data_IF_724655405959
#
_entry.id   IF_724655405959
#
_cell.length_a   1.000
_cell.length_b   1.000
_cell.length_c   1.000
_cell.angle_alpha   90.00
_cell.angle_beta   90.00
_cell.angle_gamma   90.00
#
_symmetry.space_group_name_H-M   'P 1'
#
loop_
_entity.id
_entity.type
_entity.pdbx_description
1 polymer ?
#
# COMPACT_ATOMS: atom_id res chain seq x y z
N UNK A 1 -13.38 0.64 -15.86
CA UNK A 1 -11.57 1.40 -16.06
C UNK A 1 -10.85 1.35 -14.77
N UNK A 2 -9.65 1.39 -14.77
CA UNK A 2 -9.09 1.45 -13.59
C UNK A 2 -8.99 2.85 -13.20
N UNK A 3 -8.68 3.19 -11.41
CA UNK A 3 -8.92 4.37 -10.74
C UNK A 3 -7.21 4.85 -11.29
N UNK A 4 -7.49 6.31 -11.60
CA UNK A 4 -6.05 6.82 -11.87
C UNK A 4 -5.09 6.85 -10.31
N UNK A 5 -4.18 6.67 -10.54
CA UNK A 5 -3.01 6.41 -9.36
C UNK A 5 -3.21 5.02 -8.85
N UNK A 6 -3.91 3.88 -9.52
CA UNK A 6 -3.63 3.18 -8.80
C UNK A 6 -2.49 2.36 -8.73
N UNK A 7 -2.07 2.10 -9.45
CA UNK A 7 -0.84 1.53 -10.21
C UNK A 7 -1.31 0.07 -10.43
N UNK A 8 -2.03 -0.67 -10.30
CA UNK A 8 -2.76 -1.79 -10.96
C UNK A 8 -3.02 -1.93 -12.28
N UNK A 9 -2.55 -3.04 -12.68
CA UNK A 9 -2.95 -3.15 -14.35
C UNK A 9 -3.97 -3.86 -14.74
N UNK A 10 -4.31 -3.86 -15.94
CA UNK A 10 -5.47 -4.40 -16.34
C UNK A 10 -6.00 -5.71 -16.29
N UNK A 11 -6.98 -6.04 -15.43
CA UNK A 11 -7.37 -7.32 -15.38
C UNK A 11 -6.24 -7.90 -14.35
N UNK A 12 -5.47 -7.21 -13.46
CA UNK A 12 -4.40 -7.89 -12.51
C UNK A 12 -5.35 -8.38 -11.32
N UNK A 13 -5.44 -9.31 -11.10
CA UNK A 13 -5.37 -9.82 -9.31
C UNK A 13 -4.90 -9.21 -7.99
N UNK A 14 -5.40 -8.82 -6.91
CA UNK A 14 -4.80 -8.49 -5.88
C UNK A 14 -3.51 -9.12 -5.84
N UNK A 15 -3.28 -10.37 -5.91
CA UNK A 15 -2.17 -11.12 -6.13
C UNK A 15 -1.50 -11.16 -6.48
N UNK A 16 -1.36 -10.92 -7.98
CA UNK A 16 -0.21 -11.03 -9.34
C UNK A 16 0.01 -9.09 -8.93
N UNK A 17 -0.77 -8.78 -8.35
CA UNK A 17 -0.64 -7.06 -7.99
C UNK A 17 0.96 -7.13 -7.15
N UNK A 18 0.48 -7.64 -5.79
CA UNK A 18 1.79 -7.38 -4.97
C UNK A 18 2.52 -8.47 -5.25
N UNK A 19 2.72 -9.99 -5.70
CA UNK A 19 3.67 -10.38 -6.37
C UNK A 19 4.64 -9.74 -7.27
N UNK A 20 3.93 -9.06 -8.06
CA UNK A 20 4.61 -8.04 -9.40
C UNK A 20 5.44 -6.96 -8.48
N UNK A 21 4.90 -6.15 -6.98
CA UNK A 21 5.02 -5.20 -6.33
C UNK A 21 6.32 -5.26 -5.25
N UNK A 22 6.12 -6.95 -5.17
CA UNK A 22 7.56 -7.38 -4.04
C UNK A 22 8.29 -7.63 -5.27
N UNK A 23 8.43 -8.00 -6.81
CA UNK A 23 9.41 -8.31 -7.56
C UNK A 23 10.38 -6.58 -7.65
N UNK A 24 9.81 -5.64 -8.13
CA UNK A 24 10.38 -4.54 -8.09
C UNK A 24 10.55 -3.54 -6.85
N UNK A 25 9.81 -4.02 -5.40
CA UNK A 25 10.61 -3.68 -4.23
C UNK A 25 11.55 -4.23 -4.50
N UNK A 26 11.89 -5.54 -4.47
CA UNK A 26 13.84 -6.18 -4.79
C UNK A 26 14.37 -5.61 -5.44
N UNK A 27 14.32 -5.16 -6.74
CA UNK A 27 14.69 -4.83 -7.65
C UNK A 27 15.00 -3.19 -7.05
N UNK A 28 14.29 -2.18 -6.73
CA UNK A 28 14.59 -0.93 -6.09
C UNK A 28 15.77 -1.10 -4.85
N UNK A 29 15.23 -2.19 -3.54
CA UNK A 29 16.14 -1.88 -2.20
C UNK A 29 17.23 -2.79 -2.50
N UNK A 30 17.53 -3.38 -3.82
CA UNK A 30 19.39 -3.76 -4.54
C UNK A 30 20.18 -2.61 -5.19
N UNK A 31 19.15 -1.85 -5.47
CA UNK A 31 19.90 -0.60 -6.09
C UNK A 31 19.78 0.82 -4.84
N UNK A 32 19.67 0.58 -3.94
CA UNK A 32 19.40 2.00 -3.00
C UNK A 32 20.22 2.28 -2.43
N UNK A 33 21.04 3.62 -2.22
CA UNK A 33 21.84 4.16 -1.79
C UNK A 33 21.52 4.81 -0.40
N UNK A 34 22.51 4.72 0.21
CA UNK A 34 22.87 4.88 1.54
C UNK A 34 21.43 5.96 2.17
N UNK A 35 21.36 7.33 1.62
CA UNK A 35 20.44 7.83 1.96
C UNK A 35 18.68 7.34 1.96
N UNK A 36 18.30 6.26 0.95
CA UNK A 36 17.35 6.35 0.13
C UNK A 36 17.06 4.66 1.19
N UNK A 37 17.98 4.11 1.30
CA UNK A 37 17.70 2.83 2.47
C UNK A 37 17.47 3.65 4.04
N UNK A 38 18.39 4.49 4.24
CA UNK A 38 18.20 5.26 5.24
C UNK A 38 16.31 6.17 5.52
N UNK A 39 16.08 6.11 4.38
CA UNK A 39 14.67 7.04 4.32
C UNK A 39 13.27 5.54 4.29
N UNK A 40 14.05 4.74 3.65
CA UNK A 40 12.66 3.33 3.99
C UNK A 40 12.73 2.85 5.07
N UNK A 41 13.79 2.22 5.75
CA UNK A 41 13.87 2.01 7.27
C UNK A 41 13.32 2.74 8.97
N UNK A 42 13.77 3.72 7.88
CA UNK A 42 12.86 5.22 8.62
C UNK A 42 11.56 4.57 8.69
N UNK A 43 10.72 4.92 7.24
CA UNK A 43 9.32 4.74 7.04
C UNK A 43 8.98 3.45 7.89
N UNK A 44 9.95 1.88 7.74
CA UNK A 44 9.43 0.87 8.03
C UNK A 44 9.34 0.99 9.72
N UNK A 45 10.17 1.72 10.35
CA UNK A 45 10.49 1.55 11.77
C UNK A 45 9.22 2.61 12.39
N UNK A 46 9.10 3.81 11.64
CA UNK A 46 7.49 4.65 12.00
C UNK A 46 6.40 3.69 11.87
N UNK A 47 6.34 3.20 10.60
CA UNK A 47 4.95 2.14 10.53
C UNK A 47 4.40 1.72 11.34
N UNK A 48 5.65 0.65 12.10
CA UNK A 48 5.22 -0.19 13.11
C UNK A 48 5.20 0.21 14.32
N UNK A 49 5.56 1.82 15.40
CA UNK A 49 5.52 2.06 16.21
C UNK A 49 4.30 3.10 15.96
N UNK A 50 3.70 3.86 14.63
CA UNK A 50 2.69 4.34 15.23
C UNK A 50 1.71 3.69 14.96
N UNK A 51 1.81 2.11 13.72
CA UNK A 51 0.60 1.81 13.28
C UNK A 51 -0.79 2.36 12.61
N UNK A 52 -0.31 3.69 12.37
CA UNK A 52 -1.12 4.48 11.77
C UNK A 52 -0.17 5.41 10.27
N UNK A 53 -0.77 5.77 9.31
CA UNK A 53 0.34 6.41 8.24
C UNK A 53 0.64 7.47 8.73
N UNK A 54 1.84 7.88 7.83
CA UNK A 54 2.19 9.13 8.13
C UNK A 54 1.26 10.19 7.11
N UNK A 55 1.95 11.37 7.24
CA UNK A 55 1.12 12.53 6.88
C UNK A 55 1.38 12.71 5.34
N UNK A 56 2.45 12.08 4.61
CA UNK A 56 2.78 12.19 3.43
C UNK A 56 2.92 10.45 2.67
N UNK A 57 2.70 9.58 3.94
CA UNK A 57 2.17 8.39 2.77
C UNK A 57 0.90 8.05 2.24
N UNK A 58 0.56 7.80 1.06
CA UNK A 58 -0.63 7.80 0.37
C UNK A 58 -1.47 6.06 0.99
N UNK A 59 -3.00 6.16 1.21
CA UNK A 59 -3.38 4.92 1.68
C UNK A 59 -4.34 4.48 0.24
N UNK A 60 -4.71 3.27 -0.27
CA UNK A 60 -4.92 2.84 -0.96
C UNK A 60 -6.06 1.92 0.04
N UNK A 61 -7.42 1.38 -0.75
CA UNK A 61 -8.11 0.69 -0.48
C UNK A 61 -8.75 -0.13 -1.46
N UNK A 62 -8.71 -1.67 -1.22
CA UNK A 62 -9.00 -3.01 -2.01
C UNK A 62 -10.69 -2.88 -1.86
N UNK A 63 -11.80 -2.39 -2.93
CA UNK A 63 -12.67 -2.60 -3.33
C UNK A 63 -13.27 -4.03 -4.20
N UNK A 64 -14.32 -4.98 -3.79
CA UNK A 64 -14.80 -5.61 -4.97
C UNK A 64 -15.72 -5.16 -5.62
N UNK A 65 -15.82 -5.50 -6.79
CA UNK A 65 -16.03 -4.93 -8.05
C UNK A 65 -16.67 -6.64 -9.05
N UNK A 66 -17.77 -6.83 -8.32
CA UNK A 66 -17.89 -8.45 -9.12
C UNK A 66 -17.13 -9.64 -9.21
N UNK A 67 -16.47 -10.00 -8.23
CA UNK A 67 -15.35 -10.26 -7.81
C UNK A 67 -14.45 -10.75 -8.13
N UNK A 68 -13.59 -8.78 -8.64
CA UNK A 68 -12.68 -8.15 -8.65
C UNK A 68 -12.44 -7.27 -8.15
N UNK A 69 -11.02 -7.11 -7.61
CA UNK A 69 -10.32 -6.38 -6.63
C UNK A 69 -9.95 -5.02 -7.55
N UNK A 70 -10.07 -3.66 -7.06
CA UNK A 70 -10.05 -2.37 -7.64
C UNK A 70 -8.82 -2.04 -6.78
N UNK A 71 -7.91 -1.74 -6.84
CA UNK A 71 -7.13 -0.79 -6.07
C UNK A 71 -7.23 1.13 -6.10
N UNK A 72 -8.03 1.30 -5.23
CA UNK A 72 -8.16 2.98 -5.44
C UNK A 72 -7.90 3.54 -4.15
N UNK A 73 -7.05 4.76 -4.42
CA UNK A 73 -6.79 6.12 -3.77
C UNK A 73 -7.33 6.60 -2.40
N UNK A 74 -7.62 6.33 -1.50
CA UNK A 74 -8.09 7.14 -0.37
C UNK A 74 -8.06 8.87 -0.52
N UNK A 75 -9.03 9.44 -0.68
CA UNK A 75 -8.67 10.84 -0.23
C UNK A 75 -8.76 10.89 1.06
N UNK A 76 -8.15 12.27 1.33
CA UNK A 76 -7.53 12.68 2.99
C UNK A 76 -9.29 12.75 4.09
N UNK A 77 -9.77 13.10 3.33
CA UNK A 77 -11.37 13.14 4.36
C UNK A 77 -11.86 12.18 4.11
N UNK A 78 -11.72 11.02 3.77
CA UNK A 78 -12.06 9.47 3.51
C UNK A 78 -11.05 8.92 4.58
N UNK A 79 -10.18 9.10 4.89
CA UNK A 79 -8.65 8.53 5.31
C UNK A 79 -8.99 7.57 6.90
N UNK A 80 -9.56 8.78 8.06
CA UNK A 80 -9.85 8.19 9.12
C UNK A 80 -11.24 7.31 9.47
N UNK A 81 -12.50 7.12 8.59
CA UNK A 81 -13.08 6.33 8.54
C UNK A 81 -12.47 5.21 7.80
N UNK A 82 -12.14 5.03 6.94
CA UNK A 82 -11.44 3.90 6.13
C UNK A 82 -10.45 3.30 7.06
N UNK A 83 -9.85 4.41 7.77
CA UNK A 83 -8.47 3.09 8.71
C UNK A 83 -9.27 2.79 9.86
N UNK A 84 -10.59 3.23 10.29
CA UNK A 84 -10.97 2.63 11.57
C UNK A 84 -11.80 1.32 10.73
N UNK A 85 -12.17 1.28 9.92
CA UNK A 85 -13.02 -0.30 9.41
C UNK A 85 -11.89 -1.28 9.34
N UNK A 86 -11.02 -0.93 8.64
CA UNK A 86 -9.52 -1.97 8.74
C UNK A 86 -9.00 -2.68 9.33
N UNK A 87 -9.22 -3.54 10.48
CA UNK A 87 -8.37 -3.93 11.77
C UNK A 87 -6.88 -3.73 10.67
N UNK A 88 -5.76 -4.34 11.83
CA UNK A 88 -4.19 -3.92 12.28
C UNK A 88 -4.37 -5.18 10.75
N UNK A 89 -4.53 -6.67 10.61
CA UNK A 89 -4.26 -7.82 10.02
C UNK A 89 -4.28 -7.21 8.28
N UNK A 90 -5.57 -6.76 7.99
CA UNK A 90 -6.13 -5.79 7.40
C UNK A 90 -5.65 -5.11 6.63
N UNK A 91 -4.08 -4.48 6.87
CA UNK A 91 -3.30 -3.39 6.45
C UNK A 91 -1.47 -3.78 6.17
N UNK A 92 -1.73 -3.59 5.25
CA UNK A 92 -0.17 -4.25 4.52
C UNK A 92 0.23 -2.31 4.27
N UNK A 93 1.68 -2.63 4.66
CA UNK A 93 2.91 -1.27 4.46
C UNK A 93 4.17 -1.44 3.45
N UNK A 94 3.84 -0.69 2.32
CA UNK A 94 4.98 -0.68 1.41
C UNK A 94 6.27 0.89 1.83
N UNK A 95 6.88 -0.04 2.38
CA UNK A 95 7.98 1.35 2.86
C UNK A 95 9.12 1.99 1.58
N UNK A 96 9.39 1.25 0.65
CA UNK A 96 9.72 1.39 -0.71
C UNK A 96 8.58 2.88 -1.22
N UNK A 97 7.67 2.34 -1.31
CA UNK A 97 6.54 3.78 -1.74
C UNK A 97 5.90 4.61 -1.13
N UNK A 98 6.49 4.49 0.39
CA UNK A 98 5.66 4.78 1.54
C UNK A 98 4.02 4.85 0.93
N UNK A 99 3.82 3.36 1.09
CA UNK A 99 1.87 3.26 0.81
C UNK A 99 1.98 2.22 1.88
N UNK A 100 0.12 2.41 2.25
CA UNK A 100 -0.98 1.34 2.83
C UNK A 100 -1.57 1.14 1.99
N UNK A 101 -1.99 -0.15 2.67
CA UNK A 101 -3.21 -0.54 1.32
C UNK A 101 -3.89 -1.22 2.41
N UNK A 102 -5.50 -0.91 1.93
CA UNK A 102 -6.04 -1.53 3.33
C UNK A 102 -7.25 -2.51 2.62
N UNK A 103 -7.21 -4.00 3.10
CA UNK A 103 -8.00 -4.84 1.98
C UNK A 103 -8.55 -6.34 2.85
N UNK A 104 -9.53 -6.59 2.81
CA UNK A 104 -10.33 -7.83 3.48
C UNK A 104 -9.90 -9.05 3.56
N UNK A 105 -9.00 -9.46 2.36
CA UNK A 105 -8.48 -10.22 2.13
C UNK A 105 -7.32 -10.45 2.36
N UNK A 106 -6.57 -9.87 3.69
CA UNK A 106 -5.08 -10.11 4.50
C UNK A 106 -5.52 -10.72 5.56
N UNK A 107 -4.82 -11.93 5.82
CA UNK A 107 -5.24 -12.16 7.26
C UNK A 107 -4.04 -12.30 8.39
#
# INVERSE_FOLDING_TARGET
>A
PLPKHSAQRKNETIYEFFTRRGESNRTRIAKENAAERQQRTQRQENAKKSGRPSKTACVYYWNDQGGHYIRNRANRAEFDDLWDDYPRPQRRFDPVHNEWDLCVLFE
#
